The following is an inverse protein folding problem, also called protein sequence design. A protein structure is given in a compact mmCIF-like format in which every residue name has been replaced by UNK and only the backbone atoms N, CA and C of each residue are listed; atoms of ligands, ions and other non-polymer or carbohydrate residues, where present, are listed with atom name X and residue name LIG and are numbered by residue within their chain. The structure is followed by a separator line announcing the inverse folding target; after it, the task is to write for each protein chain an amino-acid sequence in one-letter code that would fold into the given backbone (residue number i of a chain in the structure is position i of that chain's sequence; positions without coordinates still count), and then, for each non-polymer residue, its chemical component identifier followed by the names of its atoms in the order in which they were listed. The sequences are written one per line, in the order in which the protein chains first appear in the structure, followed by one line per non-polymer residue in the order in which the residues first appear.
data_IF_176698768832
#
_entry.id   IF_176698768832
#
_cell.length_a   1.000
_cell.length_b   1.000
_cell.length_c   1.000
_cell.angle_alpha   90.00
_cell.angle_beta   90.00
_cell.angle_gamma   90.00
#
_symmetry.space_group_name_H-M   'P 1'
#
loop_
_entity.id
_entity.type
_entity.pdbx_description
1 polymer ?
#
# COMPACT_ATOMS: atom_id res chain seq x y z
N UNK A 1 15.64 -7.70 -24.43
CA UNK A 1 16.91 -8.25 -23.69
C UNK A 1 15.77 -8.48 -22.09
N UNK A 2 15.85 -9.40 -21.71
CA UNK A 2 15.51 -10.23 -20.57
C UNK A 2 16.85 -9.56 -19.45
N UNK A 3 16.00 -8.17 -18.94
CA UNK A 3 17.25 -8.46 -17.23
C UNK A 3 17.26 -9.40 -16.89
N UNK A 4 17.80 -10.41 -16.45
CA UNK A 4 18.49 -11.35 -15.33
C UNK A 4 17.71 -10.71 -13.77
N UNK A 5 16.45 -10.77 -13.03
CA UNK A 5 16.17 -10.08 -12.00
C UNK A 5 17.90 -10.17 -11.33
N UNK A 6 18.06 -9.30 -10.34
CA UNK A 6 19.28 -8.88 -9.28
C UNK A 6 19.75 -10.17 -8.48
N UNK A 7 20.84 -10.00 -7.64
CA UNK A 7 19.98 -11.02 -6.52
C UNK A 7 19.17 -11.00 -5.47
N UNK A 8 18.62 -11.97 -4.91
CA UNK A 8 17.28 -11.86 -4.09
C UNK A 8 16.71 -11.01 -3.33
N UNK A 9 18.16 -10.21 -2.86
CA UNK A 9 18.18 -8.93 -1.98
C UNK A 9 18.09 -7.21 -2.37
N UNK A 10 18.14 -7.54 -4.05
CA UNK A 10 18.22 -6.83 -5.19
C UNK A 10 16.49 -6.56 -5.79
N UNK A 11 15.95 -7.31 -5.06
CA UNK A 11 14.37 -7.49 -5.52
C UNK A 11 13.43 -7.16 -4.54
N UNK A 12 12.32 -5.82 -5.00
CA UNK A 12 11.30 -5.58 -4.61
C UNK A 12 10.44 -6.76 -3.85
N UNK A 13 10.07 -6.60 -2.48
CA UNK A 13 9.40 -7.63 -1.71
C UNK A 13 8.14 -6.98 -1.98
N UNK A 14 6.79 -7.52 -2.28
CA UNK A 14 5.49 -7.61 -2.19
C UNK A 14 4.61 -8.59 -1.51
N UNK A 15 4.17 -8.08 -0.44
CA UNK A 15 3.77 -8.97 0.43
C UNK A 15 2.14 -8.11 1.43
N UNK A 16 1.54 -9.18 2.26
CA UNK A 16 0.26 -9.24 3.04
C UNK A 16 0.79 -8.60 4.32
N UNK A 17 0.25 -7.47 4.68
CA UNK A 17 0.74 -7.20 6.27
C UNK A 17 1.15 -8.58 6.98
N UNK A 18 0.07 -9.56 6.90
CA UNK A 18 -0.37 -10.73 7.81
C UNK A 18 1.03 -12.05 7.32
N UNK A 19 1.80 -12.06 6.45
CA UNK A 19 2.82 -12.50 5.42
C UNK A 19 4.11 -11.40 6.35
N UNK A 20 4.41 -9.89 6.40
CA UNK A 20 5.33 -9.68 6.93
C UNK A 20 5.41 -9.84 8.36
N UNK A 21 4.58 -10.12 8.86
CA UNK A 21 4.77 -10.36 10.86
C UNK A 21 6.38 -11.12 11.00
N UNK A 22 7.07 -10.56 11.68
CA UNK A 22 8.41 -10.74 12.09
C UNK A 22 9.05 -11.04 10.85
N UNK A 23 9.17 -10.03 9.91
CA UNK A 23 9.82 -9.27 9.17
C UNK A 23 10.03 -8.36 8.93
N UNK A 24 11.70 -7.53 8.62
CA UNK A 24 12.04 -5.77 8.46
C UNK A 24 12.31 -5.68 7.44
N UNK A 25 12.58 -4.49 6.91
CA UNK A 25 13.01 -3.58 6.15
C UNK A 25 13.53 -2.43 6.00
N UNK A 26 14.81 -2.17 5.76
CA UNK A 26 14.84 -0.91 5.87
C UNK A 26 13.83 0.46 5.02
N UNK A 27 12.97 0.52 4.42
CA UNK A 27 11.67 1.36 4.22
C UNK A 27 11.06 0.09 3.34
N UNK A 28 9.76 0.61 4.17
CA UNK A 28 8.35 0.24 3.88
C UNK A 28 7.05 1.01 3.72
N UNK A 29 6.65 0.60 2.11
CA UNK A 29 5.62 1.30 1.38
C UNK A 29 4.39 0.87 2.02
N UNK A 30 3.40 1.44 3.20
CA UNK A 30 2.04 0.73 3.24
C UNK A 30 1.31 1.86 2.45
N UNK A 31 0.71 0.71 0.85
CA UNK A 31 -0.60 0.96 0.67
C UNK A 31 -1.60 1.24 0.32
N UNK A 32 -2.69 1.76 0.04
CA UNK A 32 -3.80 1.57 0.38
C UNK A 32 -4.48 2.16 2.08
N UNK A 33 -3.96 3.20 2.69
CA UNK A 33 -3.64 3.78 3.85
C UNK A 33 -4.92 4.78 4.03
N UNK A 34 -6.36 4.40 3.60
CA UNK A 34 -7.13 4.73 3.27
C UNK A 34 -8.32 4.36 4.35
N UNK A 35 -10.03 4.96 4.07
CA UNK A 35 -10.79 4.99 4.77
C UNK A 35 -11.71 3.63 3.79
N UNK A 36 -12.31 2.76 4.62
CA UNK A 36 -12.73 1.72 3.71
C UNK A 36 -11.96 0.63 2.83
N UNK A 37 -10.37 0.78 3.05
CA UNK A 37 -9.31 0.09 2.68
C UNK A 37 -8.72 -0.52 3.92
N UNK A 38 -8.06 0.39 4.84
CA UNK A 38 -7.65 0.04 5.84
C UNK A 38 -7.95 0.69 7.10
N UNK A 39 -9.09 0.62 7.89
CA UNK A 39 -9.48 -0.71 8.19
C UNK A 39 -10.67 -1.07 6.91
N UNK A 40 -10.42 -2.57 6.98
CA UNK A 40 -11.46 -3.36 5.44
C UNK A 40 -12.91 -3.34 6.35
N UNK A 41 -13.61 -2.97 5.15
CA UNK A 41 -14.94 -2.71 5.35
C UNK A 41 -15.50 -4.35 6.13
N UNK A 42 -14.50 -5.44 5.26
CA UNK A 42 -14.80 -6.84 5.57
C UNK A 42 -15.01 -7.41 7.10
N UNK A 43 -13.78 -6.85 7.55
CA UNK A 43 -13.24 -7.09 9.33
C UNK A 43 -14.56 -6.21 10.23
N UNK A 44 -14.61 -5.03 9.77
CA UNK A 44 -15.57 -4.00 10.89
C UNK A 44 -17.07 -4.52 10.96
N UNK A 45 -17.54 -5.78 10.42
CA UNK A 45 -18.90 -6.39 10.56
C UNK A 45 -18.98 -7.31 12.50
N UNK A 46 -18.09 -7.31 12.64
CA UNK A 46 -17.74 -8.09 14.01
C UNK A 46 -17.49 -7.29 15.06
N UNK A 47 -17.84 -7.58 16.36
CA UNK A 47 -17.60 -7.02 17.84
C UNK A 47 -15.77 -7.18 17.91
N UNK A 48 -15.35 -5.79 18.21
CA UNK A 48 -13.85 -6.26 18.17
C UNK A 48 -13.03 -5.98 17.21
N UNK A 49 -13.81 -6.08 15.56
CA UNK A 49 -12.77 -6.36 14.63
C UNK A 49 -11.66 -5.21 14.38
N UNK A 50 -12.10 -3.76 14.66
CA UNK A 50 -11.57 -2.83 14.65
C UNK A 50 -9.88 -2.89 15.29
N UNK A 51 -10.30 -3.25 16.62
CA UNK A 51 -9.21 -3.62 16.86
C UNK A 51 -8.00 -4.23 16.72
N UNK A 52 -8.29 -5.41 16.12
CA UNK A 52 -7.86 -6.22 15.23
C UNK A 52 -6.69 -5.91 14.10
N UNK A 53 -7.60 -4.92 13.71
CA UNK A 53 -6.98 -4.16 12.04
C UNK A 53 -6.34 -3.08 12.49
N UNK A 54 -6.68 -2.91 14.05
CA UNK A 54 -5.22 -1.91 14.78
C UNK A 54 -4.61 -2.37 14.90
N UNK A 55 -4.32 -3.91 15.07
CA UNK A 55 -2.73 -4.30 15.92
C UNK A 55 -2.38 -4.82 14.28
N UNK A 56 -3.09 -5.27 12.77
CA UNK A 56 -2.62 -5.54 11.92
C UNK A 56 -1.77 -3.86 11.20
N UNK A 57 -2.21 -2.91 11.81
CA UNK A 57 -1.68 -1.75 11.27
C UNK A 57 -0.68 -1.45 12.10
N UNK A 58 -0.30 -1.97 13.81
CA UNK A 58 0.80 -1.83 14.53
C UNK A 58 1.69 -2.41 13.68
N UNK A 59 1.42 -4.33 13.02
CA UNK A 59 2.84 -4.55 12.51
C UNK A 59 3.04 -3.79 11.05
N UNK A 60 2.02 -3.60 10.19
CA UNK A 60 2.81 -2.78 9.70
C UNK A 60 3.77 -1.75 9.31
N UNK A 61 3.35 -0.75 9.90
CA UNK A 61 4.29 0.04 10.39
C UNK A 61 5.55 -0.59 11.36
N UNK A 62 5.51 -0.80 11.95
CA UNK A 62 6.26 -1.79 13.00
C UNK A 62 7.30 -2.49 12.15
N UNK A 63 7.06 -2.66 10.85
CA UNK A 63 7.66 -3.64 9.88
C UNK A 63 9.24 -2.75 9.20
N UNK A 64 8.87 -1.47 9.07
CA UNK A 64 9.59 -0.05 8.82
C UNK A 64 10.96 0.10 9.73
N UNK A 65 12.57 0.04 8.89
CA UNK A 65 13.33 0.25 10.30
C UNK A 65 13.57 1.50 10.26
N UNK A 66 14.14 2.38 9.03
CA UNK A 66 14.43 3.40 8.57
C UNK A 66 13.31 4.87 8.18
N UNK A 67 12.87 4.21 7.38
CA UNK A 67 11.28 5.10 6.66
C UNK A 67 10.03 4.10 6.47
N UNK A 68 9.17 5.00 6.42
CA UNK A 68 8.04 4.46 6.29
C UNK A 68 6.80 5.21 5.95
N UNK A 69 6.54 5.10 4.44
CA UNK A 69 5.80 5.60 3.86
C UNK A 69 4.44 4.87 3.75
N UNK A 70 3.32 6.08 4.00
CA UNK A 70 1.93 5.71 4.08
C UNK A 70 1.03 6.26 2.90
N UNK A 71 0.43 5.25 1.96
CA UNK A 71 0.23 6.01 1.17
C UNK A 71 -1.77 5.92 0.65
N UNK A 72 -2.16 6.64 0.15
CA UNK A 72 -3.40 6.68 -0.53
C UNK A 72 -3.65 7.07 -1.87
N UNK A 73 -4.27 6.49 -2.57
CA UNK A 73 -4.93 8.05 -4.22
C UNK A 73 -6.00 8.69 -3.07
N UNK A 74 -5.65 10.00 -3.66
CA UNK A 74 -7.13 11.41 -3.54
C UNK A 74 -8.38 10.69 -4.11
N UNK A 75 -8.36 9.98 -5.38
CA UNK A 75 -9.46 10.12 -6.10
C UNK A 75 -9.91 8.05 -6.76
N UNK A 76 -10.24 7.44 -7.01
CA UNK A 76 -10.78 6.61 -6.89
C UNK A 76 -12.25 6.28 -7.96
N UNK A 77 -11.87 5.34 -8.67
CA UNK A 77 -13.13 4.45 -9.16
C UNK A 77 -13.53 3.30 -8.93
N UNK A 78 -14.85 3.43 -8.70
CA UNK A 78 -15.56 2.21 -7.32
C UNK A 78 -15.99 1.01 -8.58
N UNK A 79 -16.98 0.11 -7.57
CA UNK A 79 -17.19 -1.15 -8.93
C UNK A 79 -18.31 -0.20 -9.78
N UNK A 80 -19.01 0.92 -9.31
CA UNK A 80 -20.30 1.46 -9.52
C UNK A 80 -19.96 1.97 -10.59
N UNK A 81 -18.41 2.24 -11.12
CA UNK A 81 -17.96 3.19 -11.91
C UNK A 81 -18.19 4.89 -11.70
N UNK A 82 -18.34 5.32 -10.36
CA UNK A 82 -18.23 6.29 -9.44
C UNK A 82 -17.14 6.67 -9.32
N UNK A 83 -16.90 7.92 -9.61
CA UNK A 83 -15.53 8.53 -9.04
C UNK A 83 -15.79 9.17 -7.86
N UNK A 84 -14.72 8.34 -6.67
CA UNK A 84 -15.35 8.51 -5.02
C UNK A 84 -13.61 9.40 -4.90
N UNK A 85 -13.97 10.49 -3.56
CA UNK A 85 -13.22 11.18 -2.67
C UNK A 85 -12.52 9.68 -1.57
N UNK A 86 -11.09 9.85 -1.59
CA UNK A 86 -11.04 8.72 -0.69
C UNK A 86 -10.47 10.11 0.40
N UNK A 87 -10.26 9.40 1.74
CA UNK A 87 -10.01 9.42 3.00
C UNK A 87 -8.86 8.90 3.19
N UNK A 88 -8.26 9.54 4.18
CA UNK A 88 -6.65 8.97 4.50
C UNK A 88 -7.50 7.61 5.79
N UNK A 89 -6.67 6.61 6.05
CA UNK A 89 -6.89 5.67 7.27
C UNK A 89 -7.30 6.28 8.45
N UNK A 90 -8.55 6.68 9.31
CA UNK A 90 -8.58 6.85 10.32
C UNK A 90 -7.49 6.59 11.78
N UNK A 91 -6.17 5.50 10.75
CA UNK A 91 -5.34 5.02 12.23
C UNK A 91 -4.03 6.37 12.11
N UNK A 92 -4.09 6.55 10.66
CA UNK A 92 -3.07 7.78 10.18
C UNK A 92 -3.74 9.04 11.45
N UNK A 93 -5.02 9.95 11.21
CA UNK A 93 -5.84 10.76 11.57
C UNK A 93 -5.40 10.73 13.32
N UNK A 94 -5.50 9.47 13.75
CA UNK A 94 -5.28 9.25 15.43
C UNK A 94 -3.76 9.68 15.59
N UNK A 95 -2.72 9.44 14.87
CA UNK A 95 -1.65 9.84 15.05
C UNK A 95 -1.46 11.27 15.60
N UNK A 96 -0.80 11.96 16.41
CA UNK A 96 -0.26 13.12 16.49
C UNK A 96 0.27 14.14 14.39
N UNK A 97 0.22 14.56 14.48
CA UNK A 97 0.79 15.42 13.12
C UNK A 97 1.86 15.68 13.28
N UNK A 98 2.84 15.72 14.37
CA UNK A 98 3.98 16.22 14.33
C UNK A 98 4.79 15.09 14.22
N UNK A 99 4.11 13.64 14.18
CA UNK A 99 5.29 12.25 14.02
C UNK A 99 4.88 12.29 12.32
N UNK A 100 4.33 12.76 11.82
CA UNK A 100 4.79 12.93 10.42
C UNK A 100 4.66 14.05 9.25
N UNK A 101 5.04 14.27 7.96
CA UNK A 101 4.69 15.17 6.84
C UNK A 101 3.85 14.74 5.87
N UNK A 102 3.32 15.46 5.65
CA UNK A 102 2.42 15.00 4.59
C UNK A 102 2.46 15.49 3.18
N UNK A 103 2.94 14.91 2.47
CA UNK A 103 3.05 15.14 0.92
C UNK A 103 1.84 15.01 -0.37
N UNK A 104 1.54 16.23 -1.16
CA UNK A 104 0.48 16.12 -1.78
C UNK A 104 1.48 15.60 -3.30
N UNK A 105 1.35 14.75 -3.69
CA UNK A 105 2.12 14.37 -5.25
C UNK A 105 1.22 14.44 -6.14
N UNK A 106 1.16 15.79 -6.87
CA UNK A 106 0.85 16.30 -7.76
C UNK A 106 1.37 15.72 -9.15
N UNK A 107 0.42 15.49 -10.19
CA UNK A 107 0.89 15.04 -11.32
C UNK A 107 1.99 15.11 -12.60
N UNK A 108 3.18 16.38 -11.91
CA UNK A 108 4.12 17.45 -12.41
C UNK A 108 5.58 15.95 -12.43
N UNK A 109 4.65 14.98 -11.62
CA UNK A 109 5.97 13.57 -11.89
C UNK A 109 6.19 13.02 -13.47
N UNK A 110 7.72 13.46 -13.82
CA UNK A 110 7.58 13.30 -14.94
C UNK A 110 7.13 11.82 -15.45
N UNK A 111 7.00 11.51 -16.47
CA UNK A 111 6.29 10.13 -17.06
C UNK A 111 7.17 9.32 -17.02
N UNK A 112 7.34 8.53 -15.98
CA UNK A 112 8.08 6.77 -15.62
C UNK A 112 8.32 6.27 -17.72
N UNK A 113 8.82 7.10 -18.18
CA UNK A 113 9.40 6.22 -19.75
C UNK A 113 9.88 5.20 -19.39
N UNK A 114 9.11 3.88 -18.47
CA UNK A 114 9.84 2.52 -18.19
C UNK A 114 9.06 1.99 -19.89
N UNK A 115 10.25 0.88 -20.21
CA UNK A 115 8.87 0.37 -21.72
C UNK A 115 8.23 -0.43 -21.70
N UNK A 116 7.47 -0.14 -21.67
CA UNK A 116 6.13 -0.94 -21.88
C UNK A 116 5.97 -2.51 -22.62
N UNK A 117 6.82 -2.59 -23.17
CA UNK A 117 8.17 -3.94 -23.45
C UNK A 117 8.00 -4.81 -22.11
N UNK A 118 7.85 -4.75 -21.26
CA UNK A 118 7.72 -5.25 -19.59
C UNK A 118 6.65 -5.58 -19.53
N UNK A 119 5.36 -5.29 -19.77
CA UNK A 119 4.06 -5.44 -19.40
C UNK A 119 3.46 -6.50 -20.23
N UNK A 120 3.70 -6.70 -21.20
CA UNK A 120 2.84 -7.79 -22.67
C UNK A 120 3.46 -8.87 -22.53
N UNK A 121 4.11 -9.56 -21.95
CA UNK A 121 4.28 -10.84 -22.06
C UNK A 121 3.75 -12.15 -21.04
N UNK A 122 2.75 -11.26 -19.96
CA UNK A 122 2.17 -12.19 -18.78
C UNK A 122 0.65 -11.98 -18.49
N UNK A 123 -0.23 -11.54 -19.55
CA UNK A 123 -1.50 -11.49 -19.35
C UNK A 123 -2.32 -12.89 -19.95
N UNK A 124 -1.95 -13.49 -20.63
CA UNK A 124 -2.41 -14.52 -21.32
C UNK A 124 -2.05 -15.82 -20.44
N UNK A 125 -1.11 -15.89 -19.58
CA UNK A 125 -1.23 -17.30 -18.89
C UNK A 125 -2.14 -17.44 -17.47
N UNK A 126 -3.01 -16.49 -16.87
CA UNK A 126 -4.03 -16.39 -15.93
C UNK A 126 -5.17 -16.11 -15.80
N UNK A 127 -5.67 -16.96 -16.84
CA UNK A 127 -7.20 -16.89 -17.61
C UNK A 127 -7.36 -17.88 -18.17
N UNK A 128 -7.06 -19.27 -17.47
CA UNK A 128 -7.75 -20.69 -17.85
C UNK A 128 -7.86 -21.25 -16.65
#
# INVERSE_FOLDING_TARGET
DVVSGGEEDELLTLTSVHQAKGLEWKAVFLIWAAEGKFPSPRSLKEIDSEEEERRLWYVAITRAQDELYLTYPQMIIDYNRQTVLQKPSRFITECPPALFEVWSLEEDAPQFDAPLNLIDEKKQDFIN
#
